data_IF_389009710639
#
_entry.id   IF_389009710639
#
_cell.length_a   1.000
_cell.length_b   1.000
_cell.length_c   1.000
_cell.angle_alpha   90.00
_cell.angle_beta   90.00
_cell.angle_gamma   90.00
#
_symmetry.space_group_name_H-M   'P 1'
#
loop_
_entity.id
_entity.type
_entity.pdbx_description
1 polymer ?
#
# COMPACT_ATOMS: atom_id res chain seq x y z
N UNK A 1 -15.19 -17.44 -8.68
CA UNK A 1 -15.43 -17.95 -9.86
C UNK A 1 -15.70 -19.15 -10.77
N UNK A 2 -15.96 -19.04 -11.55
CA UNK A 2 -16.75 -20.16 -12.14
C UNK A 2 -16.21 -21.25 -11.65
N UNK A 3 -16.03 -22.48 -11.46
CA UNK A 3 -15.30 -23.81 -11.29
C UNK A 3 -14.87 -24.50 -12.65
N UNK A 4 -14.98 -23.93 -13.59
CA UNK A 4 -14.55 -24.17 -14.81
C UNK A 4 -13.21 -24.34 -14.44
N UNK A 5 -12.69 -25.78 -15.29
CA UNK A 5 -11.03 -25.11 -15.63
C UNK A 5 -10.46 -24.77 -17.28
N UNK A 6 -9.46 -24.10 -16.94
CA UNK A 6 -9.19 -23.67 -18.53
C UNK A 6 -9.46 -24.31 -19.76
N UNK A 7 -9.08 -25.34 -19.98
CA UNK A 7 -9.27 -26.30 -21.31
C UNK A 7 -10.91 -26.46 -21.04
N UNK A 8 -11.94 -26.34 -20.40
CA UNK A 8 -13.35 -26.16 -20.03
C UNK A 8 -14.00 -25.21 -20.69
N UNK A 9 -13.26 -24.04 -20.14
CA UNK A 9 -13.63 -22.48 -20.86
C UNK A 9 -13.48 -22.81 -22.19
N UNK A 10 -12.22 -22.88 -22.58
CA UNK A 10 -11.78 -22.68 -23.74
C UNK A 10 -12.79 -23.75 -25.27
N UNK A 11 -12.99 -24.63 -24.35
CA UNK A 11 -14.31 -26.02 -25.02
C UNK A 11 -15.43 -24.87 -24.84
N UNK A 12 -16.19 -24.17 -23.72
CA UNK A 12 -17.02 -23.39 -23.88
C UNK A 12 -17.05 -22.45 -25.02
N UNK A 13 -16.06 -21.76 -25.08
CA UNK A 13 -15.96 -20.82 -26.14
C UNK A 13 -16.17 -20.81 -27.18
N UNK A 14 -15.94 -22.52 -27.45
CA UNK A 14 -15.66 -22.94 -29.13
C UNK A 14 -17.18 -23.09 -29.48
N UNK A 15 -17.87 -23.97 -28.27
CA UNK A 15 -19.14 -24.24 -28.90
C UNK A 15 -20.35 -23.00 -29.25
N UNK A 16 -19.71 -21.85 -28.13
CA UNK A 16 -20.63 -20.75 -28.14
C UNK A 16 -19.70 -20.19 -29.49
N UNK A 17 -19.18 -20.15 -30.51
CA UNK A 17 -18.11 -19.52 -31.58
C UNK A 17 -19.14 -20.63 -32.90
N UNK A 18 -19.17 -21.71 -32.45
CA UNK A 18 -20.17 -22.77 -33.57
C UNK A 18 -21.49 -22.37 -33.50
N UNK A 19 -22.04 -21.73 -32.41
CA UNK A 19 -23.55 -21.20 -32.30
C UNK A 19 -24.47 -22.02 -31.44
N UNK A 20 -23.91 -22.52 -30.63
CA UNK A 20 -24.35 -22.81 -29.07
C UNK A 20 -25.31 -22.07 -28.29
N UNK A 21 -26.02 -22.41 -27.85
CA UNK A 21 -26.90 -21.51 -26.85
C UNK A 21 -26.17 -21.50 -25.51
N UNK A 22 -26.27 -20.75 -24.85
CA UNK A 22 -25.32 -20.73 -23.83
C UNK A 22 -25.96 -21.31 -22.26
N UNK A 23 -27.38 -22.02 -22.68
CA UNK A 23 -28.05 -22.74 -21.65
C UNK A 23 -27.45 -24.00 -21.97
N UNK A 24 -27.76 -24.57 -23.13
CA UNK A 24 -27.04 -25.95 -23.94
C UNK A 24 -25.41 -25.94 -23.56
N UNK A 25 -24.40 -25.01 -23.09
CA UNK A 25 -23.17 -24.81 -22.79
C UNK A 25 -23.52 -24.95 -21.57
N UNK A 26 -24.10 -24.39 -20.71
CA UNK A 26 -24.15 -24.33 -19.24
C UNK A 26 -24.08 -25.98 -18.72
N UNK A 27 -25.28 -26.33 -19.26
CA UNK A 27 -26.19 -28.18 -19.19
C UNK A 27 -24.66 -28.67 -19.32
N UNK A 28 -24.39 -28.67 -20.46
CA UNK A 28 -22.73 -29.59 -21.17
C UNK A 28 -21.73 -29.51 -20.12
N UNK A 29 -21.71 -28.20 -19.07
CA UNK A 29 -20.67 -28.54 -18.51
C UNK A 29 -20.84 -28.48 -16.96
N UNK A 30 -22.35 -28.41 -16.46
CA UNK A 30 -23.13 -28.68 -15.24
C UNK A 30 -23.17 -27.07 -14.17
N UNK A 31 -22.58 -26.42 -15.24
CA UNK A 31 -22.76 -24.98 -14.59
C UNK A 31 -23.83 -24.18 -14.59
N UNK A 32 -24.22 -23.19 -14.09
CA UNK A 32 -25.22 -22.38 -13.66
C UNK A 32 -24.86 -21.11 -15.18
N UNK A 33 -26.11 -20.88 -15.97
CA UNK A 33 -26.43 -20.43 -17.42
C UNK A 33 -25.41 -18.59 -17.03
N UNK A 34 -25.44 -18.35 -15.89
CA UNK A 34 -24.60 -17.02 -15.55
C UNK A 34 -23.07 -17.73 -15.24
N UNK A 35 -22.54 -18.71 -15.36
CA UNK A 35 -21.49 -18.79 -15.49
C UNK A 35 -21.05 -18.63 -16.85
N UNK A 36 -21.54 -18.79 -17.87
CA UNK A 36 -21.53 -18.80 -19.26
C UNK A 36 -21.77 -17.52 -19.65
N UNK A 37 -22.46 -16.67 -19.11
CA UNK A 37 -22.74 -15.08 -19.35
C UNK A 37 -21.66 -14.75 -19.22
N UNK A 38 -21.40 -14.78 -17.37
CA UNK A 38 -20.03 -13.96 -17.33
C UNK A 38 -18.56 -14.23 -17.96
N UNK A 39 -18.32 -15.85 -18.24
CA UNK A 39 -17.57 -16.19 -19.60
C UNK A 39 -17.63 -14.85 -20.53
N UNK A 40 -18.47 -14.92 -20.99
CA UNK A 40 -18.59 -14.14 -22.42
C UNK A 40 -18.69 -13.23 -22.24
N UNK A 41 -18.75 -12.52 -21.26
CA UNK A 41 -18.55 -10.72 -20.54
C UNK A 41 -17.38 -10.29 -20.82
N UNK A 42 -16.54 -11.26 -20.26
CA UNK A 42 -15.21 -11.43 -19.90
C UNK A 42 -14.18 -11.47 -20.91
N UNK A 43 -14.66 -12.07 -21.23
CA UNK A 43 -13.84 -12.78 -22.87
C UNK A 43 -13.64 -11.61 -23.56
N UNK A 44 -14.88 -10.95 -24.11
CA UNK A 44 -15.06 -9.44 -24.75
C UNK A 44 -14.20 -8.37 -24.26
N UNK A 45 -14.03 -8.50 -22.53
CA UNK A 45 -13.29 -7.18 -22.25
C UNK A 45 -11.84 -7.44 -22.12
N UNK A 46 -11.73 -8.70 -21.62
CA UNK A 46 -10.16 -8.75 -22.08
C UNK A 46 -9.69 -9.65 -23.17
N UNK A 47 -10.38 -9.98 -23.92
CA UNK A 47 -10.30 -11.23 -24.98
C UNK A 47 -8.94 -12.65 -24.75
N UNK A 48 -9.07 -12.54 -23.50
CA UNK A 48 -8.01 -13.76 -22.73
C UNK A 48 -9.38 -14.70 -21.98
N UNK A 49 -8.84 -15.91 -22.16
CA UNK A 49 -9.26 -16.64 -21.74
C UNK A 49 -8.77 -17.16 -19.96
N UNK A 50 -7.64 -16.90 -20.17
CA UNK A 50 -6.42 -17.26 -18.49
C UNK A 50 -7.45 -16.35 -17.59
N UNK A 51 -6.99 -16.86 -15.92
CA UNK A 51 -7.46 -16.08 -14.87
C UNK A 51 -6.02 -15.49 -14.62
N UNK A 52 -6.92 -14.06 -14.86
CA UNK A 52 -5.71 -13.14 -14.24
C UNK A 52 -5.72 -12.95 -13.13
N UNK A 53 -3.87 -12.62 -12.45
CA UNK A 53 -4.05 -12.91 -11.36
C UNK A 53 -3.94 -11.86 -11.17
N UNK A 54 -4.67 -11.92 -9.31
CA UNK A 54 -5.62 -11.05 -8.70
C UNK A 54 -4.21 -10.26 -7.94
N UNK A 55 -4.25 -8.90 -8.29
CA UNK A 55 -2.98 -8.14 -7.76
C UNK A 55 -4.12 -7.97 -6.40
N UNK A 56 -3.09 -8.41 -5.00
CA UNK A 56 -3.61 -8.54 -3.77
C UNK A 56 -3.96 -6.98 -3.18
N UNK A 57 -4.27 -6.97 -2.26
CA UNK A 57 -4.32 -5.76 -1.60
C UNK A 57 -2.33 -5.06 -1.50
N UNK A 58 -2.81 -3.77 -2.24
CA UNK A 58 -1.21 -3.07 -2.12
C UNK A 58 -0.83 -2.66 -0.64
N UNK A 59 0.24 -3.25 -0.58
CA UNK A 59 0.82 -2.74 0.71
C UNK A 59 0.94 -1.05 0.45
N UNK A 60 0.03 -0.56 1.49
CA UNK A 60 -0.79 1.14 1.72
C UNK A 60 1.05 1.47 2.65
N UNK A 61 2.04 0.48 3.19
CA UNK A 61 3.30 1.46 4.23
C UNK A 61 4.51 0.47 3.57
N UNK A 62 4.72 2.18 3.15
CA UNK A 62 6.60 2.01 2.89
C UNK A 62 7.30 1.73 4.26
N UNK A 63 7.38 0.46 5.32
CA UNK A 63 8.05 0.54 6.41
C UNK A 63 9.33 0.19 6.46
N UNK A 64 10.01 0.84 5.21
CA UNK A 64 11.62 1.05 5.89
C UNK A 64 12.57 0.15 5.55
N UNK A 65 11.66 -1.07 5.28
CA UNK A 65 12.57 -2.53 5.84
C UNK A 65 13.41 -2.85 5.19
N UNK A 66 14.89 -3.15 4.86
CA UNK A 66 15.56 -3.71 4.30
C UNK A 66 16.17 -4.68 4.25
N UNK A 67 16.33 -5.74 3.28
CA UNK A 67 17.00 -7.46 3.80
C UNK A 67 18.54 -6.97 3.80
N UNK A 68 19.20 -6.75 5.02
CA UNK A 68 20.35 -6.72 5.19
C UNK A 68 21.18 -8.27 5.20
N UNK A 69 22.14 -8.58 4.73
CA UNK A 69 22.83 -9.59 5.21
C UNK A 69 24.10 -8.95 6.26
N UNK A 70 24.23 -10.20 7.62
CA UNK A 70 25.61 -9.43 8.43
C UNK A 70 25.48 -10.83 9.26
N UNK A 71 26.67 -10.19 9.85
CA UNK A 71 26.98 -11.17 10.74
C UNK A 71 26.11 -11.88 11.84
N UNK A 72 25.99 -12.72 13.10
CA UNK A 72 25.31 -12.80 14.34
C UNK A 72 25.94 -11.94 15.79
N UNK A 73 24.86 -11.30 16.06
CA UNK A 73 25.42 -10.09 17.19
C UNK A 73 25.97 -8.39 16.77
N UNK A 74 25.48 -8.36 15.32
CA UNK A 74 26.29 -6.99 14.63
C UNK A 74 25.21 -6.09 14.90
N UNK A 75 23.80 -6.25 14.96
CA UNK A 75 22.84 -5.93 15.03
C UNK A 75 22.88 -4.39 15.88
N UNK A 76 23.34 -4.37 16.38
CA UNK A 76 23.35 -3.34 17.80
C UNK A 76 24.75 -2.30 17.66
N UNK A 77 25.77 -2.57 16.77
CA UNK A 77 26.58 -1.80 16.86
C UNK A 77 26.39 -0.50 16.01
N UNK A 78 26.80 1.36 16.91
CA UNK A 78 26.23 1.96 16.61
C UNK A 78 26.30 2.51 14.87
N UNK A 79 27.36 2.03 14.20
CA UNK A 79 27.80 1.82 12.89
C UNK A 79 26.95 1.45 12.19
N UNK A 80 25.68 -0.16 12.36
CA UNK A 80 24.76 -0.63 11.66
C UNK A 80 23.38 -0.14 11.97
N UNK A 81 22.95 0.62 12.87
CA UNK A 81 21.92 1.67 13.63
C UNK A 81 21.90 2.93 12.08
N UNK A 82 20.88 2.35 11.39
CA UNK A 82 20.42 3.76 10.60
C UNK A 82 19.11 4.36 10.88
N UNK A 83 19.40 5.86 11.51
CA UNK A 83 18.26 6.46 11.56
C UNK A 83 17.53 6.54 10.24
N UNK A 84 15.75 6.23 10.83
CA UNK A 84 14.91 6.16 9.94
C UNK A 84 13.92 7.25 10.76
N UNK A 85 13.85 8.30 10.02
CA UNK A 85 12.45 9.16 10.34
C UNK A 85 11.35 8.86 10.16
N UNK A 86 10.49 8.73 10.53
CA UNK A 86 9.24 8.05 9.91
C UNK A 86 8.66 8.82 8.95
N UNK A 87 8.89 10.37 8.94
CA UNK A 87 8.80 11.29 8.15
C UNK A 87 9.54 11.89 7.33
N UNK A 88 10.60 11.28 6.32
CA UNK A 88 11.56 11.69 5.65
C UNK A 88 11.62 12.60 4.66
N UNK A 89 10.37 13.29 4.78
CA UNK A 89 10.92 14.39 4.27
C UNK A 89 9.35 15.76 3.95
N UNK A 90 8.49 15.14 5.21
CA UNK A 90 7.03 15.94 5.35
C UNK A 90 7.33 17.31 5.64
N UNK A 91 8.47 17.73 6.37
CA UNK A 91 8.78 19.52 6.12
C UNK A 91 8.97 20.38 5.37
N UNK A 92 9.43 19.74 4.30
CA UNK A 92 10.56 20.02 2.87
C UNK A 92 8.54 20.32 2.03
N UNK A 93 8.38 18.78 1.67
CA UNK A 93 6.96 19.06 0.96
C UNK A 93 5.82 20.16 1.40
N UNK A 94 5.73 20.14 2.48
CA UNK A 94 4.73 21.26 3.11
C UNK A 94 5.26 23.45 2.50
N UNK A 95 6.80 22.67 3.04
CA UNK A 95 7.28 24.21 2.90
C UNK A 95 7.27 24.47 1.48
N UNK A 96 7.74 23.62 0.48
CA UNK A 96 7.46 23.60 -0.55
C UNK A 96 5.95 23.86 -1.39
N UNK A 97 4.83 23.33 -0.52
CA UNK A 97 3.26 24.02 -0.96
C UNK A 97 2.92 25.32 -0.41
N UNK A 98 4.12 25.87 0.85
CA UNK A 98 3.64 27.03 1.02
C UNK A 98 4.47 28.05 0.08
N UNK A 99 5.82 27.72 -0.16
CA UNK A 99 6.60 28.60 -0.82
C UNK A 99 6.62 28.54 -2.47
N UNK A 100 6.33 27.33 -3.16
CA UNK A 100 6.40 27.00 -4.57
C UNK A 100 4.62 25.77 -5.18
N UNK A 101 3.65 27.36 -5.18
CA UNK A 101 2.80 26.80 -6.48
C UNK A 101 1.09 27.92 -6.36
N UNK A 102 1.49 28.12 -7.57
CA UNK A 102 -0.16 28.98 -7.72
C UNK A 102 -1.37 28.24 -7.90
N UNK A 103 -1.99 27.16 -7.15
CA UNK A 103 -2.88 26.54 -6.47
C UNK A 103 -3.30 26.28 -5.23
N UNK A 104 -3.08 27.19 -4.28
CA UNK A 104 -3.32 26.63 -3.14
C UNK A 104 -4.01 28.40 -2.90
N UNK A 105 -5.47 28.04 -2.54
CA UNK A 105 -6.60 29.45 -2.21
C UNK A 105 -4.85 30.27 -1.02
N UNK A 106 -5.34 32.02 -1.49
CA UNK A 106 -4.28 32.51 -0.80
C UNK A 106 -5.15 32.72 0.42
N UNK A 107 -6.22 32.90 0.83
CA UNK A 107 -6.80 32.48 2.20
C UNK A 107 -6.47 31.72 3.03
N UNK A 108 -6.25 29.97 2.26
CA UNK A 108 -5.73 28.69 3.05
C UNK A 108 -4.33 28.88 3.31
N UNK A 109 -3.29 29.50 2.74
CA UNK A 109 -1.76 29.76 2.82
C UNK A 109 -1.87 30.73 4.02
N UNK A 110 -2.23 32.05 3.75
CA UNK A 110 -2.84 32.78 5.26
C UNK A 110 -3.08 31.97 6.23
N UNK A 111 -3.91 31.43 6.54
CA UNK A 111 -4.56 30.66 7.65
C UNK A 111 -3.40 29.49 7.96
N UNK A 112 -2.68 28.67 6.98
CA UNK A 112 -1.98 27.88 7.57
C UNK A 112 -0.51 28.74 7.95
N UNK A 113 0.50 30.01 7.33
CA UNK A 113 0.92 30.65 7.88
C UNK A 113 0.61 31.27 9.35
N UNK A 114 -0.21 31.87 9.28
CA UNK A 114 -0.81 32.66 11.13
C UNK A 114 -0.98 31.56 12.28
N UNK A 115 -1.29 30.32 11.74
CA UNK A 115 -1.37 29.00 12.71
C UNK A 115 0.13 28.10 12.84
N UNK A 116 1.21 28.26 11.94
CA UNK A 116 2.57 28.23 12.06
C UNK A 116 3.37 29.04 12.97
N UNK A 117 2.74 30.63 12.50
CA UNK A 117 4.09 31.53 13.24
C UNK A 117 3.51 31.19 14.77
N UNK A 118 2.24 30.86 15.13
CA UNK A 118 1.35 31.20 16.24
C UNK A 118 1.96 29.56 16.88
N UNK A 119 3.06 28.87 16.76
CA UNK A 119 3.13 27.94 17.48
C UNK A 119 4.43 28.46 18.21
N UNK A 120 4.59 28.60 19.80
CA UNK A 120 5.53 28.99 20.48
C UNK A 120 6.59 28.75 20.33
N UNK A 121 8.02 29.10 20.11
CA UNK A 121 9.40 28.35 19.37
C UNK A 121 9.58 28.13 20.58
N UNK A 122 9.54 27.94 21.47
CA UNK A 122 10.28 27.87 22.75
C UNK A 122 9.47 25.98 23.25
N UNK A 123 8.51 25.97 22.95
CA UNK A 123 7.42 24.89 23.13
C UNK A 123 8.49 24.12 22.14
N UNK A 124 8.68 24.08 20.42
CA UNK A 124 9.52 23.25 19.70
C UNK A 124 10.57 23.25 20.20
N UNK A 125 11.78 23.69 20.77
CA UNK A 125 12.83 24.22 21.21
C UNK A 125 13.12 23.27 22.65
N UNK A 126 11.71 23.67 23.46
CA UNK A 126 11.68 22.36 24.65
C UNK A 126 11.53 20.92 23.80
N UNK A 127 11.04 20.93 22.82
CA UNK A 127 10.95 19.52 22.46
C UNK A 127 11.89 18.70 21.99
N UNK A 128 12.62 19.68 21.04
CA UNK A 128 14.30 19.42 20.84
C UNK A 128 15.10 18.84 21.44
N UNK A 129 15.36 19.54 22.95
CA UNK A 129 16.05 19.70 23.31
C UNK A 129 15.69 18.74 24.86
N UNK A 130 14.65 17.76 25.17
CA UNK A 130 13.97 16.63 25.48
C UNK A 130 14.15 15.31 25.21
N UNK A 131 14.32 15.44 23.31
CA UNK A 131 14.69 14.38 22.70
C UNK A 131 16.17 13.45 23.07
N UNK A 132 17.15 14.36 23.26
CA UNK A 132 18.47 14.39 23.50
C UNK A 132 18.39 12.96 25.14
N UNK A 133 17.46 13.19 25.89
CA UNK A 133 17.04 12.65 26.71
C UNK A 133 16.40 11.56 26.90
N UNK A 134 14.98 11.65 25.92
CA UNK A 134 13.78 10.77 25.74
C UNK A 134 14.75 9.82 24.66
N UNK A 135 15.65 9.66 23.80
CA UNK A 135 16.22 8.43 22.81
C UNK A 135 17.21 7.75 24.02
N UNK A 136 18.52 8.23 24.79
CA UNK A 136 18.69 7.58 25.88
C UNK A 136 17.36 6.41 26.78
N UNK A 137 16.47 6.93 27.80
CA UNK A 137 15.59 6.58 28.46
C UNK A 137 14.49 5.45 27.50
N UNK A 138 14.50 5.45 26.35
CA UNK A 138 13.78 4.33 25.12
C UNK A 138 14.96 3.72 25.20
N UNK A 139 15.76 3.75 24.77
CA UNK A 139 16.96 2.58 24.53
C UNK A 139 17.06 1.74 25.94
N UNK A 140 17.40 2.37 26.99
CA UNK A 140 17.23 1.82 28.17
C UNK A 140 16.13 0.63 28.58
N UNK A 141 14.93 1.26 28.28
CA UNK A 141 13.90 0.99 28.27
C UNK A 141 13.58 -0.16 27.02
N UNK A 142 14.29 -1.02 26.28
CA UNK A 142 14.44 -1.63 25.38
C UNK A 142 13.00 -1.35 24.69
N UNK A 143 12.38 -0.45 24.25
CA UNK A 143 11.53 0.23 23.56
C UNK A 143 10.30 -0.98 23.56
N UNK A 144 9.70 -0.88 25.10
CA UNK A 144 8.41 -1.28 25.16
C UNK A 144 7.82 -2.34 24.42
N UNK A 145 8.94 -3.43 24.29
CA UNK A 145 8.75 -4.71 23.98
C UNK A 145 8.50 -5.64 24.72
N UNK A 146 6.97 -5.72 25.21
CA UNK A 146 6.38 -6.30 26.27
C UNK A 146 6.70 -8.06 25.81
N UNK A 147 7.87 -8.36 25.75
CA UNK A 147 8.52 -9.98 26.14
C UNK A 147 7.35 -10.85 27.74
N UNK A 148 6.32 -11.21 26.88
CA UNK A 148 5.73 -11.82 27.51
C UNK A 148 6.56 -13.66 27.61
N UNK A 149 6.54 -14.10 29.13
CA UNK A 149 6.77 -15.32 29.56
C UNK A 149 6.03 -16.21 28.80
#
# INVERSE_FOLDING_TARGET
MPRLRQNEIERAIGMLAAGMTQVQVANRFNVSKMTIVLLKTRLRATCTTHDRPRSGRPRETTDGRARVYRRRNEGLFDACVQETDRFGDGGIMVWVGITYQERIDAQLRTALLKEWNNIPQDFIRRLVDSMRRRCPAVINASGGIDMLT
#
